data_IF_659511653050
#
_entry.id   IF_659511653050
#
_cell.length_a   1.000
_cell.length_b   1.000
_cell.length_c   1.000
_cell.angle_alpha   90.00
_cell.angle_beta   90.00
_cell.angle_gamma   90.00
#
_symmetry.space_group_name_H-M   'P 1'
#
loop_
_entity.id
_entity.type
_entity.pdbx_description
1 polymer ?
#
# COMPACT_ATOMS: atom_id res chain seq x y z
N UNK A 1 -1.03 24.36 20.07
CA UNK A 1 -1.31 23.26 19.74
C UNK A 1 -0.61 21.77 19.86
N UNK A 2 -1.19 20.63 20.07
CA UNK A 2 -0.77 19.58 21.24
C UNK A 2 -0.09 18.79 19.73
N UNK A 3 1.12 18.36 20.50
CA UNK A 3 1.99 17.43 19.21
C UNK A 3 1.55 16.34 18.68
N UNK A 4 0.81 15.41 19.17
CA UNK A 4 -0.03 14.49 19.07
C UNK A 4 -1.11 14.71 18.12
N UNK A 5 -1.39 16.41 17.79
CA UNK A 5 -2.53 16.57 16.58
C UNK A 5 -1.85 17.44 15.70
N UNK A 6 -0.58 17.49 15.83
CA UNK A 6 0.01 17.69 14.42
C UNK A 6 0.72 16.31 13.94
N UNK A 7 1.10 15.69 14.94
CA UNK A 7 0.99 14.22 13.64
C UNK A 7 -0.15 13.69 13.70
N UNK A 8 -1.42 13.50 14.60
CA UNK A 8 -2.17 13.01 13.50
C UNK A 8 -2.73 13.93 11.97
N UNK A 9 -2.62 15.42 12.20
CA UNK A 9 -2.34 16.39 11.20
C UNK A 9 -1.72 15.56 9.72
N UNK A 10 -0.43 15.77 10.05
CA UNK A 10 0.64 15.17 9.17
C UNK A 10 -0.02 13.67 8.30
N UNK A 11 0.16 12.62 9.18
CA UNK A 11 -0.49 10.88 9.15
C UNK A 11 -1.43 10.80 8.23
N UNK A 12 -2.35 12.29 8.44
CA UNK A 12 -3.59 11.37 7.88
C UNK A 12 -4.10 12.87 6.59
N UNK A 13 -3.04 13.30 6.18
CA UNK A 13 -2.68 14.20 4.87
C UNK A 13 -3.11 13.24 3.68
N UNK A 14 -4.16 13.61 2.94
CA UNK A 14 -4.95 13.63 1.94
C UNK A 14 -3.75 14.04 0.70
N UNK A 15 -3.61 13.54 -0.34
CA UNK A 15 -2.22 13.98 -1.24
C UNK A 15 -1.00 13.35 -2.19
N UNK A 16 -0.64 14.08 -2.73
CA UNK A 16 0.52 13.34 -2.72
C UNK A 16 1.92 14.20 -2.39
N UNK A 17 2.25 13.62 -1.01
CA UNK A 17 2.44 12.30 -0.81
C UNK A 17 1.40 12.29 -0.08
N UNK A 18 0.75 10.64 0.45
CA UNK A 18 -0.38 10.60 1.40
C UNK A 18 0.65 10.33 2.88
N UNK A 19 0.37 10.72 3.97
CA UNK A 19 1.38 10.89 5.12
C UNK A 19 2.25 12.06 5.27
N UNK A 20 3.25 11.68 5.92
CA UNK A 20 4.46 12.82 6.36
C UNK A 20 5.75 11.92 6.64
N UNK A 21 7.10 12.28 5.86
CA UNK A 21 8.35 11.90 6.28
C UNK A 21 8.70 12.72 7.36
N UNK A 22 10.13 11.57 7.63
CA UNK A 22 10.51 11.66 8.88
C UNK A 22 10.73 13.28 9.35
N UNK A 23 11.55 13.94 8.51
CA UNK A 23 11.69 15.64 7.85
C UNK A 23 10.66 16.33 8.43
N UNK A 24 9.82 16.22 7.36
CA UNK A 24 8.32 17.16 7.62
C UNK A 24 8.00 16.87 9.25
N UNK A 25 7.97 16.09 9.67
CA UNK A 25 7.70 15.50 10.95
C UNK A 25 8.70 16.24 11.91
N UNK A 26 10.23 16.40 11.86
CA UNK A 26 10.65 16.90 12.87
C UNK A 26 10.37 18.51 12.56
N UNK A 27 10.16 19.11 11.33
CA UNK A 27 10.19 20.58 11.15
C UNK A 27 8.64 20.73 12.11
N UNK A 28 7.70 20.30 11.72
CA UNK A 28 6.38 20.38 12.33
C UNK A 28 6.32 20.20 13.79
N UNK A 29 7.11 19.53 14.33
CA UNK A 29 7.54 19.50 15.76
C UNK A 29 8.44 20.17 16.28
N UNK A 30 9.39 21.04 15.41
CA UNK A 30 10.75 21.92 15.91
C UNK A 30 11.50 20.91 16.59
N UNK A 31 11.93 19.98 16.47
CA UNK A 31 12.81 19.57 16.92
C UNK A 31 14.15 18.77 16.06
N UNK A 32 15.01 19.07 16.94
CA UNK A 32 16.42 19.05 15.80
C UNK A 32 16.69 17.59 15.26
N UNK A 33 17.38 17.76 14.00
CA UNK A 33 17.70 16.71 13.44
C UNK A 33 17.70 15.51 14.39
N UNK A 34 18.92 15.57 14.77
CA UNK A 34 19.83 14.38 15.37
C UNK A 34 19.74 13.57 16.22
N UNK A 35 19.18 14.17 17.54
CA UNK A 35 18.40 14.30 18.71
C UNK A 35 16.75 14.27 18.69
N UNK A 36 16.09 14.49 17.81
CA UNK A 36 14.68 14.57 17.37
C UNK A 36 14.35 13.68 16.83
N UNK A 37 15.04 12.88 16.26
CA UNK A 37 14.40 11.54 15.48
C UNK A 37 13.88 10.28 16.16
N UNK A 38 14.75 10.33 17.66
CA UNK A 38 14.49 9.46 18.68
C UNK A 38 13.20 9.65 19.51
N UNK A 39 13.01 10.78 19.35
CA UNK A 39 11.94 11.31 20.39
C UNK A 39 10.47 11.64 19.44
N UNK A 40 10.91 11.75 17.95
CA UNK A 40 9.61 10.95 17.48
C UNK A 40 9.19 10.29 17.11
N UNK A 41 10.54 8.92 17.13
CA UNK A 41 9.55 7.51 16.98
C UNK A 41 9.36 7.04 18.34
N UNK A 42 9.64 7.56 19.72
CA UNK A 42 8.95 7.67 20.73
C UNK A 42 7.95 7.48 20.71
N UNK A 43 7.24 9.10 20.17
CA UNK A 43 6.05 9.60 19.93
C UNK A 43 4.94 9.03 19.04
N UNK A 44 5.33 8.57 17.76
CA UNK A 44 5.00 7.74 17.28
C UNK A 44 4.49 6.70 18.17
N UNK A 45 5.36 5.58 18.53
CA UNK A 45 4.76 4.35 19.01
C UNK A 45 3.65 4.67 20.05
N UNK A 46 3.99 5.77 21.24
CA UNK A 46 2.86 6.03 21.97
C UNK A 46 1.85 6.79 21.44
N UNK A 47 1.53 7.07 19.78
CA UNK A 47 0.45 7.33 19.17
C UNK A 47 -0.02 6.39 18.79
N UNK A 48 0.71 5.40 18.21
CA UNK A 48 0.16 3.85 17.37
C UNK A 48 -0.89 3.17 18.50
N UNK A 49 0.22 3.17 19.93
CA UNK A 49 -0.68 2.31 20.89
C UNK A 49 -2.15 3.31 21.42
N UNK A 50 -2.30 4.19 21.40
CA UNK A 50 -3.28 4.86 21.76
C UNK A 50 -4.06 4.99 20.53
N UNK A 51 -3.91 4.83 19.20
CA UNK A 51 -4.84 4.51 18.13
C UNK A 51 -5.19 3.06 18.05
N UNK A 52 -4.34 2.31 18.19
CA UNK A 52 -4.89 0.83 17.83
C UNK A 52 -6.30 0.36 18.40
N UNK A 53 -6.61 0.51 19.56
CA UNK A 53 -7.74 0.34 20.39
C UNK A 53 -8.95 0.73 19.36
N UNK A 54 -9.15 2.13 18.52
CA UNK A 54 -9.99 2.05 17.84
C UNK A 54 -9.71 1.67 16.17
N UNK A 55 -8.88 0.88 15.66
CA UNK A 55 -8.88 -0.18 14.90
C UNK A 55 -7.92 0.94 13.63
N UNK A 56 -7.13 1.99 14.73
CA UNK A 56 -6.19 2.76 13.60
C UNK A 56 -4.57 2.16 13.82
N UNK A 57 -3.89 1.85 12.49
CA UNK A 57 -2.65 2.21 12.67
C UNK A 57 -1.57 2.80 12.13
N UNK A 58 -0.58 3.18 12.53
CA UNK A 58 0.46 3.55 12.09
C UNK A 58 1.50 3.06 10.79
N UNK A 59 1.59 3.12 9.63
CA UNK A 59 2.51 2.28 9.06
C UNK A 59 3.33 3.57 8.57
N UNK A 60 4.36 2.64 7.86
CA UNK A 60 5.84 2.99 6.89
C UNK A 60 5.57 2.67 5.32
N UNK A 61 5.91 3.51 4.49
CA UNK A 61 6.02 3.21 2.81
C UNK A 61 7.32 3.23 3.31
N UNK A 62 8.20 2.49 2.90
CA UNK A 62 9.20 2.75 2.56
C UNK A 62 10.10 2.85 1.37
N UNK A 63 8.53 3.08 0.27
CA UNK A 63 9.04 3.45 -0.69
C UNK A 63 8.94 4.87 -1.12
N UNK A 64 8.17 5.68 -0.80
CA UNK A 64 8.02 7.31 -0.24
C UNK A 64 8.63 7.32 1.06
N UNK A 65 9.18 6.62 2.01
CA UNK A 65 9.57 7.07 2.69
C UNK A 65 8.87 7.83 3.91
N UNK A 66 7.76 7.96 3.98
CA UNK A 66 6.33 8.49 4.80
C UNK A 66 5.72 7.86 5.56
N UNK A 67 5.31 8.13 6.96
CA UNK A 67 4.42 7.70 7.84
C UNK A 67 2.82 8.02 7.84
N UNK A 68 1.69 7.06 7.90
CA UNK A 68 0.41 7.13 7.21
C UNK A 68 -0.41 6.59 8.61
N UNK A 69 -1.27 7.03 8.60
CA UNK A 69 -2.62 6.11 9.24
C UNK A 69 -3.16 5.33 8.33
N UNK A 70 -2.98 3.75 8.71
CA UNK A 70 -4.10 2.94 8.14
C UNK A 70 -5.57 2.45 9.07
N UNK A 71 -6.69 2.84 7.81
CA UNK A 71 -7.80 2.71 8.79
C UNK A 71 -8.02 1.33 8.44
N UNK A 72 -7.35 0.50 7.69
CA UNK A 72 -7.49 -1.16 7.42
C UNK A 72 -8.33 -1.96 8.18
N UNK A 73 -7.63 -1.76 9.40
CA UNK A 73 -8.43 -2.89 10.61
C UNK A 73 -9.37 -2.77 10.73
N UNK A 74 -10.06 -1.56 10.55
CA UNK A 74 -11.66 -1.24 10.72
C UNK A 74 -12.35 -2.12 9.84
N UNK A 75 -11.62 -1.91 8.44
CA UNK A 75 -12.19 -2.70 7.51
C UNK A 75 -12.25 -4.53 7.64
N UNK A 76 -11.24 -4.89 8.16
CA UNK A 76 -11.25 -6.21 8.85
C UNK A 76 -12.38 -6.82 9.65
N UNK A 77 -13.27 -5.67 10.35
CA UNK A 77 -14.27 -5.81 11.23
C UNK A 77 -15.69 -5.52 10.93
N UNK A 78 -15.49 -5.27 9.49
CA UNK A 78 -16.45 -4.91 8.24
C UNK A 78 -16.11 -5.92 6.98
N UNK A 79 -15.54 -6.90 7.20
CA UNK A 79 -15.66 -8.18 6.20
C UNK A 79 -17.06 -9.03 6.27
N UNK A 80 -18.17 -8.26 5.64
CA UNK A 80 -19.00 -9.37 4.47
C UNK A 80 -18.60 -8.39 2.93
N UNK A 81 -17.64 -9.45 2.44
CA UNK A 81 -18.06 -8.76 0.80
C UNK A 81 -16.65 -8.41 0.38
N UNK A 82 -15.58 -9.16 0.23
CA UNK A 82 -14.55 -8.49 -0.79
C UNK A 82 -15.17 -7.99 -1.86
N UNK A 83 -14.53 -6.64 -1.63
CA UNK A 83 -14.73 -6.01 -2.81
C UNK A 83 -14.78 -5.81 -4.62
N UNK A 84 -13.70 -6.87 -4.70
CA UNK A 84 -13.31 -7.25 -6.25
C UNK A 84 -13.91 -8.51 -6.10
N UNK A 85 -14.46 -8.96 -6.84
CA UNK A 85 -14.73 -10.02 -7.93
C UNK A 85 -13.54 -11.09 -8.23
N UNK A 86 -13.85 -12.63 -8.02
CA UNK A 86 -12.54 -13.82 -7.50
C UNK A 86 -12.11 -13.22 -9.10
N UNK A 87 -13.04 -13.21 -9.77
CA UNK A 87 -11.73 -13.12 -11.16
C UNK A 87 -10.44 -12.29 -11.24
N UNK A 88 -11.08 -10.49 -10.67
CA UNK A 88 -10.32 -9.49 -10.68
C UNK A 88 -9.23 -9.82 -9.74
N UNK A 89 -9.56 -10.25 -7.92
CA UNK A 89 -8.56 -10.54 -7.55
C UNK A 89 -7.31 -11.45 -8.08
N UNK A 90 -8.00 -12.44 -8.48
CA UNK A 90 -6.65 -13.61 -9.04
C UNK A 90 -6.02 -13.00 -10.33
N UNK A 91 -6.41 -11.76 -11.04
CA UNK A 91 -5.46 -11.47 -12.16
C UNK A 91 -4.59 -10.28 -10.94
N UNK A 92 -4.85 -9.58 -10.13
CA UNK A 92 -4.49 -8.67 -9.48
C UNK A 92 -3.26 -9.20 -9.13
N UNK A 93 -3.44 -10.30 -8.18
CA UNK A 93 -2.14 -11.30 -7.72
C UNK A 93 -1.34 -11.58 -8.59
N UNK A 94 -1.82 -12.12 -9.88
CA UNK A 94 -0.66 -12.15 -10.72
C UNK A 94 -0.16 -11.16 -11.20
N UNK A 95 -0.25 -10.07 -11.39
CA UNK A 95 0.35 -8.93 -11.69
C UNK A 95 1.31 -8.48 -10.18
N UNK A 96 0.63 -8.69 -9.01
CA UNK A 96 1.40 -8.10 -7.71
C UNK A 96 2.63 -9.54 -7.83
N UNK A 97 2.43 -10.46 -7.85
CA UNK A 97 3.73 -11.28 -8.14
C UNK A 97 4.73 -11.07 -9.36
N UNK A 98 4.29 -10.78 -10.48
CA UNK A 98 5.19 -10.65 -11.33
C UNK A 98 6.04 -9.49 -11.11
N UNK A 99 5.01 -8.08 -10.95
CA UNK A 99 6.08 -7.14 -10.80
C UNK A 99 6.84 -6.93 -9.67
N UNK A 100 6.50 -7.71 -8.60
CA UNK A 100 7.82 -8.21 -7.36
C UNK A 100 9.24 -8.72 -8.12
N UNK A 101 8.76 -10.18 -8.88
CA UNK A 101 9.94 -10.45 -9.61
C UNK A 101 10.58 -9.92 -10.68
N UNK A 102 9.85 -9.15 -11.28
CA UNK A 102 10.62 -8.32 -12.49
C UNK A 102 10.82 -6.57 -12.38
N UNK A 103 10.13 -6.29 -11.04
CA UNK A 103 10.64 -4.82 -10.90
C UNK A 103 10.02 -4.12 -11.21
N UNK A 104 8.90 -4.23 -11.23
CA UNK A 104 7.37 -3.16 -11.69
C UNK A 104 6.53 -3.45 -13.29
N UNK A 105 7.16 -3.21 -13.65
CA UNK A 105 6.41 -3.26 -15.09
C UNK A 105 6.25 -4.68 -16.10
N UNK A 106 5.53 -5.04 -16.34
CA UNK A 106 5.10 -6.48 -16.41
C UNK A 106 4.21 -6.78 -18.24
N UNK A 107 4.83 -7.72 -18.66
CA UNK A 107 3.78 -7.59 -19.89
C UNK A 107 2.61 -8.49 -19.82
N UNK A 108 1.92 -7.99 -21.03
CA UNK A 108 0.54 -8.93 -21.00
C UNK A 108 0.67 -9.92 -21.46
N UNK A 109 1.78 -10.38 -22.06
CA UNK A 109 1.73 -12.01 -22.41
C UNK A 109 2.36 -12.73 -21.29
N UNK A 110 3.09 -11.99 -20.11
CA UNK A 110 3.49 -12.77 -19.17
C UNK A 110 1.94 -12.82 -18.04
N UNK A 111 1.18 -11.81 -17.67
CA UNK A 111 0.01 -12.00 -16.81
C UNK A 111 -0.42 -12.98 -17.97
N UNK A 112 -0.65 -13.18 -18.95
CA UNK A 112 -1.58 -13.73 -19.75
C UNK A 112 -0.79 -15.11 -19.71
N UNK A 113 0.14 -15.84 -19.47
CA UNK A 113 0.31 -17.06 -19.69
C UNK A 113 0.58 -17.38 -18.20
N UNK A 114 0.42 -17.13 -17.35
CA UNK A 114 0.34 -17.19 -15.50
C UNK A 114 -1.18 -17.59 -15.67
N UNK A 115 -1.97 -16.46 -16.13
CA UNK A 115 -3.43 -16.82 -15.99
C UNK A 115 -4.56 -17.90 -16.85
N UNK A 116 -3.37 -18.24 -17.87
CA UNK A 116 -4.02 -19.09 -18.87
C UNK A 116 -5.36 -19.09 -18.93
N UNK A 117 -5.50 -17.97 -19.33
CA UNK A 117 -6.84 -17.04 -19.91
C UNK A 117 -6.59 -16.02 -21.23
N UNK A 118 -7.54 -15.94 -22.79
CA UNK A 118 -7.29 -15.29 -23.48
C UNK A 118 -6.77 -14.31 -23.00
N UNK A 119 -6.14 -13.38 -24.31
CA UNK A 119 -5.54 -12.38 -24.24
C UNK A 119 -6.58 -11.70 -24.06
N UNK A 120 -7.52 -11.08 -24.47
CA UNK A 120 -8.66 -10.72 -24.45
C UNK A 120 -9.74 -10.71 -23.38
N UNK A 121 -9.96 -11.73 -22.72
CA UNK A 121 -10.37 -12.04 -21.26
C UNK A 121 -9.24 -11.32 -20.28
N UNK A 122 -8.28 -11.43 -20.48
CA UNK A 122 -7.07 -10.50 -19.45
C UNK A 122 -6.89 -9.16 -19.56
N UNK A 123 -7.26 -8.55 -20.67
CA UNK A 123 -7.37 -7.32 -21.30
C UNK A 123 -8.34 -6.54 -20.09
N UNK A 124 -9.33 -7.16 -20.63
CA UNK A 124 -10.82 -6.82 -19.92
C UNK A 124 -10.41 -6.67 -18.32
N UNK A 125 -9.99 -7.75 -17.66
CA UNK A 125 -9.57 -7.77 -16.19
C UNK A 125 -9.03 -6.84 -15.37
N UNK A 126 -7.99 -6.46 -16.40
CA UNK A 126 -6.61 -5.36 -16.53
C UNK A 126 -7.44 -3.98 -16.53
N UNK A 127 -8.29 -3.62 -17.51
CA UNK A 127 -9.31 -2.54 -17.43
C UNK A 127 -10.47 -2.28 -16.68
N UNK A 128 -10.52 -3.53 -16.33
CA UNK A 128 -11.40 -3.02 -14.83
C UNK A 128 -10.90 -3.03 -13.60
N UNK A 129 -9.53 -3.53 -13.28
CA UNK A 129 -9.02 -3.19 -12.37
C UNK A 129 -7.50 -1.81 -12.29
N UNK A 130 -7.98 -0.87 -13.80
CA UNK A 130 -7.44 0.59 -13.85
C UNK A 130 -8.16 0.99 -13.56
N UNK A 131 -9.59 1.07 -14.06
CA UNK A 131 -10.81 1.71 -13.71
C UNK A 131 -10.90 2.06 -11.90
N UNK A 132 -10.44 0.57 -11.26
CA UNK A 132 -10.70 0.76 -9.59
C UNK A 132 -9.31 1.48 -8.78
N UNK A 133 -8.33 1.80 -9.54
CA UNK A 133 -7.14 2.26 -9.77
C UNK A 133 -5.83 0.97 -9.24
N UNK A 134 -6.19 -0.45 -8.74
CA UNK A 134 -5.54 -1.25 -8.63
C UNK A 134 -4.18 -1.46 -9.55
N UNK A 135 -4.32 -1.35 -11.02
CA UNK A 135 -3.25 -1.28 -11.97
C UNK A 135 -3.08 0.11 -12.88
N UNK A 136 -1.87 0.02 -13.59
CA UNK A 136 -1.75 1.19 -14.10
C UNK A 136 -1.30 0.50 -15.95
N UNK A 137 -1.98 0.93 -16.95
CA UNK A 137 -1.50 0.20 -17.94
C UNK A 137 -0.87 1.19 -19.04
N UNK A 138 0.22 0.60 -19.40
CA UNK A 138 0.88 1.24 -20.38
C UNK A 138 0.58 0.78 -21.93
N UNK A 139 -0.28 1.01 -22.69
CA UNK A 139 -1.08 0.35 -23.69
C UNK A 139 0.41 1.10 -25.26
N UNK A 140 0.94 1.33 -25.31
CA UNK A 140 2.29 1.37 -26.41
C UNK A 140 3.32 0.71 -26.09
N UNK A 141 3.53 0.29 -24.62
CA UNK A 141 4.77 -0.49 -24.41
C UNK A 141 4.06 -1.92 -24.18
N UNK A 142 2.77 -2.70 -24.31
CA UNK A 142 1.49 -3.57 -23.95
C UNK A 142 2.29 -3.65 -22.39
N UNK A 143 2.48 -3.13 -21.54
CA UNK A 143 2.84 -3.56 -20.22
C UNK A 143 1.76 -2.93 -19.05
N UNK A 144 1.75 -3.85 -18.26
CA UNK A 144 0.93 -3.35 -16.73
C UNK A 144 2.07 -2.72 -15.58
N UNK A 145 1.98 -1.98 -14.67
CA UNK A 145 2.48 -1.87 -12.90
C UNK A 145 1.24 -1.92 -12.57
N UNK A 146 1.74 -2.07 -11.35
CA UNK A 146 0.69 -1.61 -10.25
C UNK A 146 0.47 -0.38 -9.98
N UNK A 147 -0.82 -0.12 -9.50
CA UNK A 147 -1.40 1.03 -9.18
C UNK A 147 -1.12 1.90 -7.80
N UNK A 148 -1.44 3.41 -7.86
CA UNK A 148 -1.35 3.62 -5.95
C UNK A 148 -1.93 3.03 -5.24
N UNK A 149 -3.49 2.04 -5.30
CA UNK A 149 -4.21 1.12 -4.62
C UNK A 149 -3.56 0.60 -3.48
N UNK A 150 -3.05 -0.26 -4.54
CA UNK A 150 -2.20 -1.67 -3.61
C UNK A 150 -1.51 -1.80 -2.77
N UNK A 151 -0.40 -1.12 -2.78
CA UNK A 151 0.35 -0.58 -1.50
C UNK A 151 -0.10 0.07 -0.23
N UNK A 152 -1.66 0.54 -0.15
CA UNK A 152 -2.53 0.55 1.01
C UNK A 152 -3.44 -0.30 1.18
N UNK A 153 -3.75 -1.24 0.11
CA UNK A 153 -4.72 -2.29 0.76
C UNK A 153 -3.43 -3.99 1.22
N UNK A 154 -2.66 -3.70 0.55
CA UNK A 154 -1.74 -4.99 0.58
C UNK A 154 -0.60 -4.93 1.36
N UNK A 155 0.09 -5.37 2.66
CA UNK A 155 1.26 -5.09 3.44
C UNK A 155 1.89 -5.98 2.52
N UNK A 156 2.65 -5.81 1.65
CA UNK A 156 3.59 -6.30 0.65
C UNK A 156 4.51 -7.55 1.18
N UNK A 157 5.65 -7.00 2.36
CA UNK A 157 6.20 -7.85 3.05
C UNK A 157 5.69 -8.83 4.09
N UNK A 158 4.78 -8.76 4.61
CA UNK A 158 4.08 -9.58 5.15
C UNK A 158 3.27 -10.78 4.61
N UNK A 159 2.80 -10.18 3.61
CA UNK A 159 2.03 -11.40 2.68
C UNK A 159 2.95 -12.14 1.72
N UNK A 160 4.31 -11.66 0.90
CA UNK A 160 5.17 -12.29 0.56
C UNK A 160 5.87 -13.22 1.60
N UNK A 161 6.69 -12.93 2.90
CA UNK A 161 7.06 -13.45 3.97
C UNK A 161 6.18 -14.52 4.62
N UNK A 162 4.70 -14.43 4.55
CA UNK A 162 3.66 -15.71 4.97
C UNK A 162 3.55 -16.66 3.69
N UNK A 163 3.46 -16.45 2.39
CA UNK A 163 3.89 -17.17 1.26
C UNK A 163 5.55 -18.02 1.24
N UNK A 164 6.20 -17.37 1.63
CA UNK A 164 7.41 -18.54 1.49
C UNK A 164 7.51 -19.67 2.60
N UNK A 165 7.43 -18.57 4.24
CA UNK A 165 6.48 -19.85 4.95
C UNK A 165 6.26 -20.73 5.01
N UNK A 166 4.92 -20.61 4.48
CA UNK A 166 3.96 -21.79 4.18
C UNK A 166 5.01 -23.11 3.56
N UNK A 167 6.19 -22.80 2.87
CA UNK A 167 6.76 -23.57 2.38
C UNK A 167 7.74 -24.94 3.29
N UNK A 168 7.84 -24.56 4.56
CA UNK A 168 8.22 -25.40 5.32
C UNK A 168 7.44 -26.82 6.38
#
# INVERSE_FOLDING_TARGET
MNEYAILMKLLTRSGDPIGAGVEDMLDALGLPEDLGREILFRRLGELHTRLEPVGLTIKHNPVSGVFYVDTSIQSKISQEESALPDRLAATLLIVITLAYQEGGWVSYDRVREFRKKSLRGVMDDLRELQKQGYIEIDQAGKKVRLGLRVPFEIDYEAFFRDLVSEKQ
#
